data_IF_956807532422
#
_entry.id   IF_956807532422
#
_cell.length_a   1.000
_cell.length_b   1.000
_cell.length_c   1.000
_cell.angle_alpha   90.00
_cell.angle_beta   90.00
_cell.angle_gamma   90.00
#
_symmetry.space_group_name_H-M   'P 1'
#
loop_
_entity.id
_entity.type
_entity.pdbx_description
1 polymer ?
#
# COMPACT_ATOMS: atom_id res chain seq x y z
N UNK A 1 -3.24 -1.69 6.67
CA UNK A 1 -1.89 -1.81 7.20
C UNK A 1 -1.25 -0.64 7.56
N UNK A 2 -0.65 0.23 6.66
CA UNK A 2 -0.03 1.35 6.69
C UNK A 2 -0.39 2.17 7.93
N UNK A 3 -2.07 2.37 8.41
CA UNK A 3 -2.28 3.17 9.62
C UNK A 3 -2.05 2.27 11.06
N UNK A 4 -1.77 1.41 11.02
CA UNK A 4 -1.51 0.38 11.75
C UNK A 4 0.14 0.09 12.24
N UNK A 5 0.67 0.44 11.27
CA UNK A 5 2.34 0.60 11.34
C UNK A 5 2.47 1.97 11.68
N UNK A 6 1.71 3.14 11.42
CA UNK A 6 2.13 4.40 11.78
C UNK A 6 1.73 4.32 13.55
N UNK A 7 0.48 3.85 14.00
CA UNK A 7 0.22 3.77 15.14
C UNK A 7 0.72 3.16 16.30
N UNK A 8 1.84 1.92 16.07
CA UNK A 8 2.60 1.61 16.85
C UNK A 8 4.17 2.23 16.53
N UNK A 9 4.01 2.95 15.70
CA UNK A 9 5.33 4.54 15.55
C UNK A 9 6.05 3.98 14.65
N UNK A 10 6.19 2.81 13.49
CA UNK A 10 6.93 2.49 12.51
C UNK A 10 6.62 2.98 11.69
N UNK A 11 7.81 2.69 11.04
CA UNK A 11 8.04 3.31 9.12
C UNK A 11 7.63 2.44 8.14
N UNK A 12 6.42 2.58 7.72
CA UNK A 12 6.65 1.92 6.40
C UNK A 12 7.14 2.08 5.17
N UNK A 13 7.59 1.28 4.95
CA UNK A 13 8.68 0.74 3.92
C UNK A 13 8.04 0.40 2.34
N UNK A 14 7.42 1.52 1.58
CA UNK A 14 6.43 1.01 0.12
C UNK A 14 7.41 0.71 -0.98
N UNK A 15 7.30 -0.78 -0.85
CA UNK A 15 7.94 -1.57 -2.42
C UNK A 15 7.22 -1.45 -3.37
N UNK A 16 8.31 -1.96 -4.67
CA UNK A 16 6.92 -1.74 -5.57
C UNK A 16 7.18 -3.59 -5.99
N UNK A 17 5.91 -3.70 -6.93
CA UNK A 17 5.16 -5.12 -6.85
C UNK A 17 6.44 -5.67 -7.83
N UNK A 18 6.75 -5.11 -8.45
CA UNK A 18 7.73 -5.47 -9.79
C UNK A 18 8.88 -5.43 -9.55
N UNK A 19 9.32 -4.47 -8.68
CA UNK A 19 10.66 -4.59 -8.78
C UNK A 19 11.20 -5.76 -8.53
N UNK A 20 12.74 -5.78 -8.64
CA UNK A 20 13.63 -7.03 -9.09
C UNK A 20 14.33 -7.43 -7.91
N UNK A 21 14.82 -8.48 -7.11
CA UNK A 21 15.03 -8.91 -6.36
C UNK A 21 15.96 -8.12 -5.33
N UNK A 22 17.14 -7.57 -6.68
CA UNK A 22 18.28 -7.06 -6.32
C UNK A 22 17.86 -5.64 -5.77
N UNK A 23 17.11 -4.98 -6.54
CA UNK A 23 16.47 -3.92 -6.14
C UNK A 23 15.73 -4.01 -4.79
N UNK A 24 15.19 -5.04 -3.95
CA UNK A 24 14.19 -5.24 -3.09
C UNK A 24 15.52 -5.13 -1.90
N UNK A 25 16.13 -6.24 -2.26
CA UNK A 25 16.92 -6.59 -0.78
C UNK A 25 18.15 -5.28 -0.76
N UNK A 26 19.03 -4.60 -1.65
CA UNK A 26 19.26 -3.31 -1.72
C UNK A 26 18.33 -2.49 -0.68
N UNK A 27 17.04 -1.92 -1.30
CA UNK A 27 16.32 -1.42 -0.45
C UNK A 27 15.62 -1.70 1.08
N UNK A 28 15.86 -3.14 1.16
CA UNK A 28 15.40 -3.78 2.84
C UNK A 28 16.60 -3.90 3.48
N UNK A 29 18.29 -3.72 2.50
CA UNK A 29 19.19 -3.49 3.67
C UNK A 29 19.23 -2.28 3.97
N UNK A 30 19.27 -1.50 3.47
CA UNK A 30 19.42 0.11 3.33
C UNK A 30 18.41 0.86 4.34
N UNK A 31 17.13 0.56 4.50
CA UNK A 31 16.00 1.28 5.06
C UNK A 31 16.16 0.02 6.43
N UNK A 32 17.28 -0.64 6.70
CA UNK A 32 17.12 -2.26 7.95
C UNK A 32 15.69 -2.39 8.30
N UNK A 33 14.88 -3.17 7.44
CA UNK A 33 13.52 -3.26 7.41
C UNK A 33 13.51 -4.61 8.47
N UNK A 34 12.75 -4.52 9.39
CA UNK A 34 12.58 -5.69 10.42
C UNK A 34 11.37 -6.79 10.01
N UNK A 35 10.52 -6.18 9.46
CA UNK A 35 9.43 -7.16 9.21
C UNK A 35 8.88 -7.14 7.87
N UNK A 36 8.98 -7.59 6.54
CA UNK A 36 8.48 -7.70 5.32
C UNK A 36 6.80 -8.55 5.02
N UNK A 37 5.85 -7.57 4.80
CA UNK A 37 4.84 -8.31 4.42
C UNK A 37 4.04 -7.96 3.12
N UNK A 38 3.37 -9.11 2.43
CA UNK A 38 3.99 -9.74 0.94
C UNK A 38 2.72 -9.95 0.91
N UNK A 39 1.97 -9.93 -0.63
CA UNK A 39 1.30 -11.33 -1.21
C UNK A 39 1.84 -12.38 -1.47
N UNK A 40 1.15 -13.56 -1.47
CA UNK A 40 1.35 -14.79 -1.58
C UNK A 40 2.48 -15.15 -3.47
N UNK A 41 1.69 -14.21 -4.39
CA UNK A 41 2.61 -14.05 -5.23
C UNK A 41 4.24 -13.81 -5.35
N UNK A 42 4.36 -12.48 -4.41
CA UNK A 42 5.57 -12.33 -4.47
C UNK A 42 6.54 -12.82 -3.39
N UNK A 43 5.91 -13.87 -2.39
CA UNK A 43 6.60 -14.47 -1.55
C UNK A 43 7.89 -14.71 -1.62
N UNK A 44 8.14 -15.76 -2.74
CA UNK A 44 9.24 -16.28 -2.98
C UNK A 44 10.45 -15.50 -3.46
N UNK A 45 9.96 -14.29 -4.09
CA UNK A 45 11.22 -13.35 -4.31
C UNK A 45 11.28 -12.62 -2.94
N UNK A 46 10.52 -12.47 -2.27
CA UNK A 46 10.93 -11.20 -1.27
C UNK A 46 11.39 -12.51 -0.07
N UNK A 47 11.37 -13.93 0.10
CA UNK A 47 12.11 -14.52 0.95
C UNK A 47 13.54 -14.72 0.68
N UNK A 48 13.76 -14.89 -1.27
CA UNK A 48 15.31 -14.72 -1.98
C UNK A 48 15.97 -13.22 -1.19
N UNK A 49 15.28 -12.23 -1.45
CA UNK A 49 15.64 -10.84 -1.26
C UNK A 49 15.97 -10.62 0.01
N UNK A 50 14.83 -11.22 1.20
CA UNK A 50 15.67 -11.47 2.50
C UNK A 50 16.49 -11.72 3.14
N UNK A 51 17.26 -12.92 2.31
CA UNK A 51 18.75 -12.99 2.89
C UNK A 51 20.00 -12.35 3.25
N UNK A 52 20.31 -12.40 3.97
CA UNK A 52 21.36 -11.57 4.34
C UNK A 52 21.35 -10.30 5.00
N UNK A 53 19.80 -9.94 5.09
CA UNK A 53 19.20 -8.47 5.93
C UNK A 53 18.98 -8.70 7.11
N UNK A 54 18.13 -7.29 7.61
CA UNK A 54 17.83 -7.28 8.93
C UNK A 54 16.59 -7.87 9.17
N UNK A 55 15.70 -8.24 8.15
CA UNK A 55 14.44 -8.90 8.12
C UNK A 55 14.50 -10.30 8.58
N UNK A 56 13.65 -9.87 10.08
CA UNK A 56 13.46 -11.09 10.83
C UNK A 56 11.84 -11.75 10.58
N UNK A 57 11.37 -11.06 10.24
CA UNK A 57 9.63 -11.78 9.94
C UNK A 57 9.17 -11.37 8.60
N UNK A 58 9.19 -12.65 7.77
CA UNK A 58 7.85 -12.05 6.45
C UNK A 58 6.58 -12.97 6.81
N UNK A 59 5.67 -11.95 6.61
CA UNK A 59 4.20 -11.92 6.97
C UNK A 59 3.57 -12.15 5.18
N UNK A 60 2.86 -13.01 4.70
CA UNK A 60 2.32 -13.57 3.70
C UNK A 60 0.90 -13.69 3.79
N UNK A 61 0.49 -12.42 2.72
CA UNK A 61 -0.86 -11.92 2.67
C UNK A 61 -1.70 -13.30 1.69
N UNK A 62 -2.42 -13.91 1.48
CA UNK A 62 -3.33 -14.61 0.66
C UNK A 62 -4.27 -14.12 0.15
N UNK A 63 -3.85 -14.12 -1.79
CA UNK A 63 -5.17 -13.85 -2.45
C UNK A 63 -6.06 -14.41 -2.34
N UNK A 64 -6.47 -15.85 -1.88
CA UNK A 64 -7.72 -16.48 -1.65
C UNK A 64 -8.53 -16.54 -0.40
N UNK A 65 -8.06 -15.36 0.31
CA UNK A 65 -8.69 -14.73 1.38
C UNK A 65 -9.73 -13.74 1.19
N UNK A 66 -9.40 -12.99 0.13
CA UNK A 66 -10.42 -12.40 -0.85
C UNK A 66 -10.90 -12.76 -1.85
N UNK A 67 -11.05 -14.00 -2.11
CA UNK A 67 -11.99 -14.71 -3.42
C UNK A 67 -12.94 -15.48 -2.85
N UNK A 68 -13.94 -15.59 -3.99
CA UNK A 68 -15.46 -16.37 -3.55
C UNK A 68 -14.60 -18.01 -3.14
N UNK A 69 -15.15 -18.48 -1.78
CA UNK A 69 -14.83 -19.53 -1.41
C UNK A 69 -14.36 -21.15 -2.19
N UNK A 70 -15.18 -20.92 -3.28
CA UNK A 70 -14.85 -22.05 -4.16
C UNK A 70 -13.75 -21.27 -5.10
N UNK A 71 -13.75 -20.05 -5.22
CA UNK A 71 -12.12 -19.98 -5.89
C UNK A 71 -11.21 -20.16 -5.17
N UNK A 72 -11.32 -19.46 -3.92
CA UNK A 72 -10.12 -19.48 -2.66
C UNK A 72 -9.73 -20.70 -2.48
N UNK A 73 -11.01 -21.72 -2.51
CA UNK A 73 -10.07 -23.17 -2.19
C UNK A 73 -9.31 -23.42 -3.32
N UNK A 74 -9.23 -23.38 -4.45
CA UNK A 74 -9.08 -23.74 -5.66
C UNK A 74 -7.30 -23.48 -5.84
N UNK A 75 -7.63 -21.73 -5.24
CA UNK A 75 -6.51 -21.06 -5.46
C UNK A 75 -5.50 -21.62 -4.06
N UNK A 76 -6.10 -21.98 -3.21
CA UNK A 76 -4.94 -22.13 -1.99
C UNK A 76 -4.54 -23.42 -1.82
N UNK A 77 -5.05 -24.62 -3.20
CA UNK A 77 -4.46 -25.86 -3.58
C UNK A 77 -3.03 -25.56 -4.56
N UNK A 78 -3.39 -24.60 -5.61
CA UNK A 78 -2.53 -24.00 -6.47
C UNK A 78 -1.26 -23.22 -5.92
N UNK A 79 -1.53 -22.28 -4.72
CA UNK A 79 -0.85 -21.55 -3.91
C UNK A 79 0.21 -22.45 -2.71
N UNK A 80 1.37 -22.91 -3.29
CA UNK A 80 2.61 -23.30 -2.50
C UNK A 80 3.01 -22.54 -1.27
N UNK A 81 2.31 -21.76 -0.61
CA UNK A 81 2.92 -20.93 0.22
C UNK A 81 3.11 -22.26 1.38
N UNK A 82 4.58 -22.15 1.34
CA UNK A 82 5.30 -22.72 2.26
C UNK A 82 5.39 -22.03 3.76
N UNK A 83 4.61 -22.87 5.02
CA UNK A 83 4.75 -22.17 6.01
C UNK A 83 5.75 -22.03 6.60
N UNK A 84 6.97 -22.99 6.29
CA UNK A 84 8.34 -22.43 6.79
C UNK A 84 9.17 -21.41 6.43
N UNK A 85 8.70 -20.64 5.38
CA UNK A 85 9.02 -19.23 4.98
C UNK A 85 8.78 -17.86 5.58
N UNK A 86 7.34 -18.44 6.04
CA UNK A 86 6.53 -17.13 6.51
C UNK A 86 5.23 -17.46 7.32
N UNK A 87 5.29 -16.29 8.35
CA UNK A 87 3.92 -16.15 9.14
C UNK A 87 2.49 -16.15 8.07
N UNK A 88 1.46 -17.06 8.14
CA UNK A 88 0.24 -16.39 7.54
C UNK A 88 -0.26 -15.26 8.16
N UNK A 89 -0.81 -14.20 7.38
CA UNK A 89 -1.49 -12.81 7.72
C UNK A 89 -2.44 -13.26 8.77
N UNK A 90 -3.31 -14.46 8.40
CA UNK A 90 -4.78 -14.58 9.46
C UNK A 90 -3.67 -14.87 10.88
N UNK A 91 -2.83 -15.91 10.84
CA UNK A 91 -2.20 -16.44 12.55
C UNK A 91 -1.86 -15.05 12.75
N UNK A 92 -0.75 -14.56 12.08
CA UNK A 92 -0.40 -12.85 12.39
C UNK A 92 -1.90 -12.20 13.41
N UNK A 93 -2.70 -12.29 12.60
CA UNK A 93 -3.92 -11.45 13.28
C UNK A 93 -4.57 -12.41 14.85
N UNK A 94 -4.39 -13.17 14.18
CA UNK A 94 -5.01 -14.20 15.73
C UNK A 94 -3.86 -14.11 16.61
N UNK A 95 -2.70 -13.95 16.58
CA UNK A 95 -1.55 -13.88 17.89
C UNK A 95 -1.68 -12.12 18.49
N UNK A 96 -2.80 -11.69 17.64
CA UNK A 96 -2.24 -10.43 18.16
C UNK A 96 -3.87 -9.67 19.00
N UNK A 97 -4.72 -10.88 18.60
CA UNK A 97 -6.29 -10.90 19.60
C UNK A 97 -6.25 -11.31 21.23
N UNK A 98 -6.85 -10.31 21.63
CA UNK A 98 -6.99 -9.81 22.99
C UNK A 98 -5.64 -9.28 23.55
N UNK A 99 -4.48 -8.95 23.29
CA UNK A 99 -3.77 -8.50 23.55
C UNK A 99 -3.52 -6.92 23.81
N UNK A 100 -3.51 -6.29 25.14
CA UNK A 100 -3.02 -4.91 25.09
C UNK A 100 -2.15 -4.13 24.42
N UNK A 101 -1.79 -3.48 23.95
CA UNK A 101 -0.69 -2.18 23.16
C UNK A 101 -0.85 -1.20 23.95
N UNK A 102 0.22 -1.01 24.65
CA UNK A 102 0.66 0.93 24.69
C UNK A 102 1.32 0.86 23.29
N UNK A 103 0.54 1.99 22.82
CA UNK A 103 0.62 2.60 21.93
C UNK A 103 1.63 4.35 21.66
N UNK A 104 2.96 4.02 21.33
CA UNK A 104 4.10 5.58 21.64
C UNK A 104 3.09 6.74 21.03
N UNK A 105 3.47 7.88 21.72
CA UNK A 105 3.28 9.21 21.20
C UNK A 105 3.93 9.35 20.00
N UNK A 106 3.11 9.81 19.04
CA UNK A 106 3.68 10.17 17.54
C UNK A 106 3.81 11.84 17.41
N UNK A 107 4.81 11.92 17.40
CA UNK A 107 5.46 13.57 17.06
C UNK A 107 4.51 13.87 15.18
N UNK A 108 4.22 15.11 14.94
CA UNK A 108 3.75 15.13 13.63
C UNK A 108 4.54 15.10 12.69
N UNK A 109 5.97 15.63 13.23
CA UNK A 109 7.21 15.44 12.37
C UNK A 109 7.75 13.90 12.37
N UNK A 110 7.55 12.55 12.94
CA UNK A 110 8.11 11.93 12.94
C UNK A 110 7.95 10.79 11.54
N UNK A 111 8.74 10.59 11.09
CA UNK A 111 8.99 9.61 10.23
C UNK A 111 8.21 8.72 9.89
N UNK A 112 6.89 8.35 8.95
CA UNK A 112 5.96 7.82 8.62
C UNK A 112 6.19 6.51 7.71
N UNK A 113 6.60 7.35 6.67
CA UNK A 113 6.58 6.01 5.73
C UNK A 113 7.88 6.92 4.26
N UNK A 114 8.60 5.55 3.54
CA UNK A 114 9.57 5.69 2.53
C UNK A 114 8.78 5.50 1.07
N UNK A 115 8.99 6.26 0.85
CA UNK A 115 8.41 6.31 -0.75
C UNK A 115 9.48 6.48 -1.66
N UNK A 116 9.49 5.73 -2.64
CA UNK A 116 10.81 5.52 -3.93
C UNK A 116 9.91 6.78 -4.82
N UNK A 117 10.84 7.31 -5.59
CA UNK A 117 10.51 8.19 -6.79
C UNK A 117 11.48 7.20 -7.92
N UNK A 118 10.83 7.69 -9.32
CA UNK A 118 10.88 7.16 -10.26
C UNK A 118 12.10 8.09 -11.04
N UNK A 119 13.23 7.31 -10.49
CA UNK A 119 14.60 7.98 -10.63
C UNK A 119 14.76 8.17 -12.43
N UNK A 120 15.24 9.44 -12.88
CA UNK A 120 15.06 9.46 -14.28
C UNK A 120 16.86 9.41 -14.14
N UNK A 121 17.79 9.20 -13.56
CA UNK A 121 19.37 9.02 -13.30
C UNK A 121 19.91 8.02 -13.04
N UNK A 122 18.62 6.37 -12.71
CA UNK A 122 19.29 5.34 -12.66
C UNK A 122 18.10 4.91 -11.28
N UNK A 123 18.80 4.99 -10.18
CA UNK A 123 18.39 4.58 -8.89
C UNK A 123 17.73 5.33 -8.04
N UNK A 124 16.31 4.68 -7.78
CA UNK A 124 15.00 4.96 -7.37
C UNK A 124 15.95 5.07 -5.75
N UNK A 125 15.24 6.74 -5.51
CA UNK A 125 15.95 7.44 -4.55
C UNK A 125 14.59 7.22 -3.38
N UNK A 126 14.94 6.64 -2.11
CA UNK A 126 13.72 6.83 -0.91
C UNK A 126 13.33 7.93 -0.11
N UNK A 127 12.35 8.30 -0.46
CA UNK A 127 11.99 9.80 0.72
C UNK A 127 11.44 9.76 1.26
N UNK A 128 11.95 9.95 2.75
CA UNK A 128 11.22 9.78 3.70
C UNK A 128 10.30 10.96 4.02
N UNK A 129 9.15 10.15 4.55
CA UNK A 129 8.34 11.39 4.83
C UNK A 129 7.43 11.15 6.16
N UNK A 130 7.32 12.35 6.96
CA UNK A 130 6.63 12.62 8.30
C UNK A 130 4.71 12.32 7.93
N UNK A 131 4.04 12.04 9.24
CA UNK A 131 2.94 12.10 9.12
C UNK A 131 2.05 13.69 9.16
N UNK A 132 2.86 14.88 9.85
CA UNK A 132 2.48 16.34 9.06
C UNK A 132 2.30 16.05 7.15
N UNK A 133 3.58 15.56 6.79
CA UNK A 133 3.51 15.80 5.28
C UNK A 133 2.01 14.75 4.60
N UNK A 134 1.87 13.93 5.14
CA UNK A 134 0.70 13.23 4.53
C UNK A 134 -0.47 14.02 5.15
N UNK A 135 -0.66 14.84 5.91
CA UNK A 135 -1.88 15.43 6.22
C UNK A 135 -1.63 16.35 5.64
N UNK A 136 -1.17 17.28 5.97
CA UNK A 136 -0.90 18.69 5.21
C UNK A 136 -1.55 18.31 3.57
N UNK A 137 -1.09 17.94 2.93
CA UNK A 137 -1.56 17.15 1.10
C UNK A 137 -3.16 16.69 1.93
N UNK A 138 -3.49 16.12 2.33
CA UNK A 138 -4.84 15.73 2.39
C UNK A 138 -5.76 17.20 3.08
N UNK A 139 -5.23 18.11 4.29
CA UNK A 139 -5.67 19.86 4.22
C UNK A 139 -5.90 20.43 3.21
N UNK A 140 -4.80 19.98 2.35
CA UNK A 140 -4.78 21.57 1.36
C UNK A 140 -5.91 20.94 -0.10
N UNK A 141 -5.88 19.59 -0.08
CA UNK A 141 -7.03 19.48 -0.92
C UNK A 141 -8.76 19.31 0.07
N UNK A 142 -8.70 19.49 1.37
CA UNK A 142 -9.95 19.81 2.07
C UNK A 142 -10.22 21.43 1.83
N UNK A 143 -9.41 22.21 1.35
CA UNK A 143 -9.31 23.53 1.59
C UNK A 143 -9.15 24.23 0.21
N UNK A 144 -9.21 23.46 -0.59
CA UNK A 144 -9.31 24.11 -2.18
C UNK A 144 -10.72 23.78 -2.64
N UNK A 145 -11.75 23.67 -1.95
CA UNK A 145 -13.09 23.40 -2.05
C UNK A 145 -13.55 24.30 -3.06
N UNK A 146 -13.08 25.58 -3.52
CA UNK A 146 -13.60 26.42 -4.48
C UNK A 146 -12.99 25.55 -5.68
N UNK A 147 -12.42 24.83 -6.43
CA UNK A 147 -12.00 23.83 -7.07
C UNK A 147 -12.90 22.64 -7.38
N UNK A 148 -12.30 21.94 -6.03
CA UNK A 148 -12.86 20.82 -5.90
C UNK A 148 -13.96 20.25 -4.92
N UNK A 149 -15.47 20.67 -5.22
CA UNK A 149 -16.14 20.82 -4.06
C UNK A 149 -16.53 19.30 -3.51
N UNK A 150 -15.80 18.59 -2.82
CA UNK A 150 -16.35 17.42 -2.40
C UNK A 150 -17.26 16.98 -1.31
N UNK A 151 -18.03 16.36 -1.51
CA UNK A 151 -18.92 15.88 -0.60
C UNK A 151 -18.99 14.56 -0.15
N UNK A 152 -19.99 14.23 0.97
CA UNK A 152 -19.44 13.59 2.38
C UNK A 152 -20.05 12.48 0.96
N UNK A 153 -19.45 10.97 0.89
CA UNK A 153 -19.98 9.69 0.65
C UNK A 153 -19.79 9.77 -0.84
N UNK A 154 -19.22 10.71 -1.81
CA UNK A 154 -19.22 10.42 -3.01
C UNK A 154 -17.89 9.95 -3.31
N UNK A 155 -17.77 9.47 -4.58
CA UNK A 155 -16.86 8.31 -5.17
C UNK A 155 -15.95 8.83 -5.59
N UNK A 156 -14.75 8.26 -5.27
CA UNK A 156 -13.06 8.63 -5.94
C UNK A 156 -12.62 7.52 -6.46
N UNK A 157 -12.51 7.48 -7.80
CA UNK A 157 -11.66 5.94 -8.70
C UNK A 157 -10.17 6.25 -8.53
N UNK A 158 -9.43 6.06 -7.69
CA UNK A 158 -7.76 5.99 -7.87
C UNK A 158 -7.50 4.63 -8.46
N UNK A 159 -6.45 5.45 -9.81
CA UNK A 159 -6.64 4.32 -10.98
C UNK A 159 -4.65 4.23 -10.76
N UNK A 160 -4.05 5.10 -9.46
CA UNK A 160 -2.22 5.12 -9.15
C UNK A 160 -2.32 4.40 -7.81
N UNK A 161 -1.66 3.66 -8.55
CA UNK A 161 -1.07 2.46 -7.28
C UNK A 161 -0.87 2.58 -6.10
N UNK A 162 -0.62 2.37 -4.91
CA UNK A 162 -1.26 2.96 -3.49
C UNK A 162 0.37 2.84 -2.92
N UNK A 163 1.40 1.85 -3.64
CA UNK A 163 2.34 2.13 -2.85
C UNK A 163 3.49 3.08 -3.51
N UNK A 164 2.95 3.65 -4.58
CA UNK A 164 3.58 5.36 -5.06
C UNK A 164 2.74 6.34 -4.22
N UNK A 165 4.03 7.08 -3.97
CA UNK A 165 3.56 8.31 -2.96
C UNK A 165 2.03 9.09 -3.27
N UNK A 166 1.98 9.31 -4.79
CA UNK A 166 0.61 10.00 -5.44
C UNK A 166 -0.43 8.91 -4.69
N UNK A 167 -0.47 7.48 -5.51
CA UNK A 167 -1.89 6.96 -5.25
C UNK A 167 -2.08 6.77 -3.85
N UNK A 168 -0.73 6.68 -3.03
CA UNK A 168 -0.92 6.56 -1.53
C UNK A 168 -1.51 7.58 -0.80
N UNK A 169 -1.11 9.42 -1.52
CA UNK A 169 -1.68 10.29 -0.65
C UNK A 169 -2.69 10.87 -0.75
N UNK A 170 -2.86 10.83 -2.10
CA UNK A 170 -4.38 11.59 -2.80
C UNK A 170 -5.05 10.84 -3.22
N UNK A 171 -4.42 9.04 -3.81
CA UNK A 171 -5.76 8.42 -4.17
C UNK A 171 -6.20 7.52 -2.73
N UNK A 172 -5.56 7.49 -1.44
CA UNK A 172 -6.23 7.12 -0.19
C UNK A 172 -6.07 7.88 0.85
N UNK A 173 -5.15 7.98 0.78
CA UNK A 173 -5.17 9.07 2.61
C UNK A 173 -6.44 10.49 2.41
N UNK A 174 -6.00 11.19 1.39
CA UNK A 174 -6.94 12.63 1.43
C UNK A 174 -8.42 11.74 1.76
N UNK A 175 -8.37 10.23 0.49
CA UNK A 175 -9.78 10.52 0.06
C UNK A 175 -10.94 9.21 1.48
N UNK A 176 -10.07 9.47 2.24
CA UNK A 176 -10.37 9.22 3.58
C UNK A 176 -10.77 9.87 4.84
N UNK A 177 -9.97 11.13 4.33
CA UNK A 177 -9.65 12.48 5.10
C UNK A 177 -10.95 13.21 4.97
N UNK A 178 -11.44 13.26 3.59
CA UNK A 178 -12.15 14.04 3.20
C UNK A 178 -13.56 14.07 3.04
N UNK A 179 -13.39 12.44 3.49
CA UNK A 179 -14.68 11.71 3.49
C UNK A 179 -15.35 11.00 2.38
N UNK A 180 -14.89 11.16 1.53
CA UNK A 180 -15.11 10.32 0.51
C UNK A 180 -15.04 8.46 0.08
N UNK A 181 -15.90 7.98 -0.84
CA UNK A 181 -16.09 6.55 -0.97
C UNK A 181 -14.68 6.59 -1.80
N UNK A 182 -13.53 5.66 -1.26
CA UNK A 182 -12.60 4.97 -2.34
C UNK A 182 -12.72 3.70 -3.14
N UNK A 183 -12.34 3.88 -4.28
CA UNK A 183 -12.44 2.77 -5.17
C UNK A 183 -11.00 2.56 -5.94
N UNK A 184 -10.36 1.81 -5.21
CA UNK A 184 -9.19 1.24 -5.73
C UNK A 184 -9.21 0.84 -6.86
N UNK A 185 -9.19 0.94 -7.66
CA UNK A 185 -8.83 0.85 -9.58
C UNK A 185 -8.05 -0.80 -9.34
N UNK A 186 -9.06 -2.27 -9.85
CA UNK A 186 -8.28 -3.45 -9.56
C UNK A 186 -7.26 -3.68 -10.69
N UNK A 187 -7.32 -2.94 -12.00
CA UNK A 187 -6.73 -2.73 -13.35
C UNK A 187 -6.87 -1.27 -13.57
N UNK A 188 -5.53 -0.65 -13.60
CA UNK A 188 -5.03 0.87 -13.79
C UNK A 188 -4.47 1.03 -15.28
N UNK A 189 -4.75 -0.03 -15.95
CA UNK A 189 -4.37 0.13 -17.57
C UNK A 189 -5.69 0.89 -18.63
N UNK A 190 -4.75 1.99 -19.05
CA UNK A 190 -5.49 2.36 -19.87
C UNK A 190 -6.65 2.18 -20.59
N UNK A 191 -6.34 0.63 -21.27
CA UNK A 191 -7.22 0.71 -22.07
C UNK A 191 -8.77 -0.09 -21.44
N UNK A 192 -8.56 -1.01 -20.57
CA UNK A 192 -9.40 -1.03 -19.21
C UNK A 192 -10.30 0.13 -18.33
N UNK A 193 -9.76 1.38 -18.52
CA UNK A 193 -10.05 2.82 -17.58
C UNK A 193 -11.39 2.98 -18.12
N UNK A 194 -11.83 3.05 -19.64
CA UNK A 194 -13.28 3.67 -19.55
C UNK A 194 -14.30 2.58 -19.26
N UNK A 195 -14.24 1.34 -19.24
CA UNK A 195 -14.93 0.43 -18.90
C UNK A 195 -15.06 0.52 -17.05
N UNK A 196 -14.22 0.74 -16.34
CA UNK A 196 -13.79 0.80 -14.79
C UNK A 196 -14.72 1.92 -14.62
N UNK A 197 -14.64 2.94 -15.16
CA UNK A 197 -15.44 4.12 -15.15
C UNK A 197 -16.46 4.16 -15.34
N UNK A 198 -17.26 3.40 -16.25
CA UNK A 198 -18.82 3.62 -16.54
C UNK A 198 -19.11 2.50 -15.60
N UNK A 199 -18.82 1.58 -14.95
CA UNK A 199 -19.30 0.38 -13.98
C UNK A 199 -19.14 1.30 -12.73
N UNK A 200 -18.09 1.70 -12.38
CA UNK A 200 -18.19 2.51 -10.46
C UNK A 200 -18.79 3.72 -10.80
N UNK A 201 -18.85 4.34 -12.09
CA UNK A 201 -19.82 6.06 -11.77
C UNK A 201 -19.19 6.65 -10.86
N UNK A 202 -17.51 6.83 -10.85
CA UNK A 202 -17.40 7.75 -9.70
C UNK A 202 -17.64 9.77 -10.01
N UNK A 203 -17.91 10.27 -9.10
CA UNK A 203 -17.62 11.82 -8.92
C UNK A 203 -16.34 12.47 -9.33
N UNK A 204 -15.53 11.83 -8.71
CA UNK A 204 -14.33 12.07 -8.85
C UNK A 204 -12.74 11.37 -8.88
N UNK A 205 -11.71 11.15 -9.33
CA UNK A 205 -11.06 10.39 -10.51
C UNK A 205 -9.28 11.15 -9.91
N UNK A 206 -8.68 10.30 -9.52
CA UNK A 206 -7.01 10.15 -9.54
C UNK A 206 -6.87 9.72 -11.16
N UNK A 207 -5.39 10.02 -11.52
CA UNK A 207 -4.78 9.22 -13.15
C UNK A 207 -3.87 10.10 -13.78
N UNK A 208 -3.16 9.41 -14.79
CA UNK A 208 -2.06 9.67 -15.38
C UNK A 208 -2.53 10.43 -16.78
N UNK A 209 -2.20 10.98 -17.43
CA UNK A 209 -2.72 11.48 -18.61
C UNK A 209 -3.19 10.25 -19.81
N UNK A 210 -2.28 9.45 -19.82
CA UNK A 210 -2.86 8.08 -20.64
C UNK A 210 -4.37 7.52 -20.08
N UNK A 211 -4.77 8.12 -19.14
CA UNK A 211 -6.20 7.30 -18.89
C UNK A 211 -7.48 8.25 -19.39
N UNK A 212 -6.74 9.53 -19.59
CA UNK A 212 -8.28 10.28 -20.37
C UNK A 212 -7.94 10.58 -21.96
N UNK A 213 -6.91 10.21 -22.59
CA UNK A 213 -6.49 10.15 -23.97
C UNK A 213 -7.52 8.99 -24.39
#
# INVERSE_FOLDING_TARGET
LLYAINKIGAIANMLVMNATEAEIHEKLSVTESKVVITVDLALEKIVQASRETTVKHIIGVSLAESMPCVIGTLYKWKSKIKQENCILFSEFLKAGQGKNVEYPEIKADAPAIIAYTGGTTGKAKGVLLSNRAANTIAFQYKYADKVLDFQNGERFLDTIPPFLAYGLFLGVHMVLCVGLENILCPDPTAEHFPQQFLKYKPNHLSGGALHIE
#
